data_IF_572931961038
#
_entry.id   IF_572931961038
#
_cell.length_a   1.000
_cell.length_b   1.000
_cell.length_c   1.000
_cell.angle_alpha   90.00
_cell.angle_beta   90.00
_cell.angle_gamma   90.00
#
_symmetry.space_group_name_H-M   'P 1'
#
loop_
_entity.id
_entity.type
_entity.pdbx_description
1 polymer ?
#
# COMPACT_ATOMS: atom_id res chain seq x y z
N UNK A 1 -17.35 -5.03 -11.00
CA UNK A 1 -16.17 -4.44 -11.46
C UNK A 1 -15.65 -3.95 -12.75
N UNK A 2 -15.00 -2.66 -12.96
CA UNK A 2 -14.64 -2.89 -14.56
C UNK A 2 -12.89 -3.72 -14.90
N UNK A 3 -12.84 -4.34 -13.80
CA UNK A 3 -11.76 -5.78 -14.17
C UNK A 3 -12.17 -6.93 -14.03
N UNK A 4 -13.22 -7.04 -13.39
CA UNK A 4 -13.58 -8.61 -13.04
C UNK A 4 -13.39 -9.62 -13.59
N UNK A 5 -13.54 -9.65 -15.43
CA UNK A 5 -13.68 -10.37 -16.21
C UNK A 5 -12.12 -10.31 -17.21
N UNK A 6 -10.94 -9.57 -16.60
CA UNK A 6 -10.29 -9.20 -17.20
C UNK A 6 -8.67 -9.43 -16.55
N UNK A 7 -9.01 -9.82 -14.66
CA UNK A 7 -7.61 -10.76 -14.34
C UNK A 7 -8.13 -11.95 -14.15
N UNK A 8 -6.64 -12.63 -14.30
CA UNK A 8 -6.12 -13.69 -14.05
C UNK A 8 -6.65 -14.56 -12.86
N UNK A 9 -6.80 -15.66 -12.97
CA UNK A 9 -7.13 -16.16 -11.14
C UNK A 9 -5.95 -16.26 -10.00
N UNK A 10 -4.21 -16.39 -10.97
CA UNK A 10 -3.36 -15.54 -10.01
C UNK A 10 -3.55 -14.19 -9.86
N UNK A 11 -3.58 -13.07 -10.49
CA UNK A 11 -3.67 -11.63 -9.95
C UNK A 11 -4.54 -11.73 -8.59
N UNK A 12 -6.22 -12.59 -9.23
CA UNK A 12 -7.00 -12.14 -7.85
C UNK A 12 -6.54 -13.07 -6.59
N UNK A 13 -5.87 -13.78 -6.94
CA UNK A 13 -5.10 -14.87 -5.40
C UNK A 13 -4.12 -13.85 -4.73
N UNK A 14 -3.01 -13.02 -5.55
CA UNK A 14 -2.38 -12.33 -5.28
C UNK A 14 -2.50 -10.63 -4.95
N UNK A 15 -4.07 -10.65 -4.88
CA UNK A 15 -4.75 -9.15 -4.93
C UNK A 15 -3.90 -8.47 -3.76
N UNK A 16 -4.64 -9.17 -2.44
CA UNK A 16 -4.63 -8.45 -1.20
C UNK A 16 -2.32 -8.67 -1.08
N UNK A 17 -1.63 -9.51 -1.60
CA UNK A 17 -0.16 -9.46 -1.37
C UNK A 17 0.31 -8.29 -2.13
N UNK A 18 -0.15 -7.87 -3.67
CA UNK A 18 0.01 -6.59 -4.25
C UNK A 18 0.14 -5.38 -3.27
N UNK A 19 -1.03 -5.45 -2.67
CA UNK A 19 -1.62 -4.31 -2.17
C UNK A 19 -0.53 -3.82 -0.87
N UNK A 20 0.32 -5.01 -0.16
CA UNK A 20 1.04 -4.87 0.82
C UNK A 20 2.30 -4.45 0.12
N UNK A 21 2.61 -4.85 -0.89
CA UNK A 21 3.96 -4.55 -1.62
C UNK A 21 3.52 -3.70 -2.28
N UNK A 22 2.75 -2.60 -2.17
CA UNK A 22 2.80 -1.30 -2.91
C UNK A 22 2.59 -0.36 -1.70
N UNK A 23 1.90 -0.13 -0.11
CA UNK A 23 2.12 0.16 0.76
C UNK A 23 3.79 0.63 1.20
N UNK A 24 4.32 -1.25 0.93
CA UNK A 24 5.76 -1.08 1.67
C UNK A 24 6.80 -0.25 0.79
N UNK A 25 6.35 -0.42 -0.47
CA UNK A 25 7.15 0.68 -1.64
C UNK A 25 7.39 2.07 -1.89
N UNK A 26 5.71 2.41 -1.16
CA UNK A 26 5.35 4.10 -1.45
C UNK A 26 5.90 4.39 0.35
N UNK A 27 5.80 3.77 1.50
CA UNK A 27 6.35 3.87 2.37
C UNK A 27 7.91 4.25 2.37
N UNK A 28 8.68 2.95 2.05
CA UNK A 28 10.08 3.27 1.48
C UNK A 28 10.38 4.68 0.55
N UNK A 29 9.53 4.61 -0.28
CA UNK A 29 10.11 6.13 -1.49
C UNK A 29 9.65 7.45 -0.39
N UNK A 30 8.57 7.31 0.66
CA UNK A 30 8.52 9.04 1.10
C UNK A 30 9.66 8.87 2.84
N UNK A 31 10.09 7.55 2.94
CA UNK A 31 11.21 7.64 3.83
C UNK A 31 12.68 8.22 3.30
N UNK A 32 13.14 7.54 2.10
CA UNK A 32 13.94 7.67 1.14
C UNK A 32 13.76 9.68 0.75
N UNK A 33 12.49 10.07 0.59
CA UNK A 33 12.57 11.30 0.20
C UNK A 33 13.33 12.38 0.99
N UNK A 34 12.60 12.36 2.64
CA UNK A 34 12.70 12.56 3.89
C UNK A 34 13.75 12.74 3.93
N UNK A 35 14.57 11.67 3.96
CA UNK A 35 16.40 11.85 4.46
C UNK A 35 17.13 12.12 3.46
N UNK A 36 16.57 12.39 2.12
CA UNK A 36 17.39 13.13 0.75
C UNK A 36 16.76 14.71 0.55
N UNK A 37 16.29 15.11 1.67
CA UNK A 37 15.50 16.78 1.89
C UNK A 37 14.54 17.03 1.00
N UNK A 38 13.38 15.86 1.03
CA UNK A 38 12.17 16.39 -0.35
C UNK A 38 12.40 16.72 -1.18
N UNK A 39 13.21 16.44 -1.86
CA UNK A 39 13.22 16.53 -3.34
C UNK A 39 12.39 16.07 -4.65
N UNK A 40 11.88 14.75 -4.43
CA UNK A 40 11.08 13.84 -5.55
C UNK A 40 9.65 14.51 -5.00
N UNK A 41 9.20 14.33 -3.98
CA UNK A 41 7.56 14.69 -3.86
C UNK A 41 7.06 16.13 -2.94
N UNK A 42 6.32 16.77 -3.54
CA UNK A 42 6.11 17.85 -2.98
C UNK A 42 5.33 17.75 -1.66
N UNK A 43 6.45 19.11 -1.00
CA UNK A 43 6.14 18.83 0.25
C UNK A 43 5.32 20.31 0.56
N UNK A 44 4.73 20.53 1.99
CA UNK A 44 3.60 21.58 2.63
C UNK A 44 4.08 22.11 3.54
N UNK A 45 4.84 21.38 4.56
CA UNK A 45 5.35 21.56 5.45
C UNK A 45 6.72 21.05 6.06
N UNK A 46 7.30 20.81 6.86
CA UNK A 46 8.43 20.04 7.51
C UNK A 46 7.76 18.81 7.99
N UNK A 47 8.45 17.77 7.65
CA UNK A 47 8.68 16.60 8.27
C UNK A 47 7.31 15.61 7.36
N UNK A 48 6.84 16.51 6.19
CA UNK A 48 5.38 15.36 5.27
C UNK A 48 5.47 14.75 4.63
N UNK A 49 6.38 14.11 3.99
CA UNK A 49 7.34 12.84 3.95
C UNK A 49 7.62 11.75 5.10
N UNK A 50 7.98 12.20 6.19
CA UNK A 50 8.17 11.06 7.32
C UNK A 50 6.63 10.86 8.21
N UNK A 51 5.73 12.11 7.47
CA UNK A 51 4.26 11.15 8.30
C UNK A 51 3.38 10.82 7.34
N UNK A 52 3.86 10.71 5.83
CA UNK A 52 3.69 9.98 5.01
C UNK A 52 3.97 8.96 4.81
N UNK A 53 5.05 8.33 4.90
CA UNK A 53 5.88 6.94 5.26
C UNK A 53 4.99 6.52 6.61
N UNK A 54 5.15 6.77 8.07
CA UNK A 54 4.04 6.93 8.64
C UNK A 54 3.02 5.79 8.51
N UNK A 55 2.05 6.76 8.13
CA UNK A 55 0.78 6.16 7.26
C UNK A 55 0.72 5.13 6.65
N UNK A 56 1.81 5.24 5.97
CA UNK A 56 1.73 4.09 4.65
C UNK A 56 1.96 2.44 5.67
N UNK A 57 3.20 2.75 6.28
CA UNK A 57 3.29 1.40 7.56
C UNK A 57 2.66 1.24 8.33
N UNK A 58 1.58 2.04 8.96
CA UNK A 58 -0.07 1.85 9.91
C UNK A 58 -0.84 0.83 9.21
N UNK A 59 -1.19 1.39 7.79
CA UNK A 59 -1.81 0.79 6.94
C UNK A 59 -1.33 -0.67 6.45
N UNK A 60 0.19 -0.94 6.42
CA UNK A 60 0.42 -1.74 6.06
C UNK A 60 0.37 -3.23 7.31
N UNK A 61 0.75 -2.97 8.57
CA UNK A 61 0.43 -3.22 9.94
C UNK A 61 -1.07 -3.59 9.69
N UNK A 62 -2.15 -2.64 9.41
CA UNK A 62 -3.28 -2.91 9.75
C UNK A 62 -3.87 -4.12 8.79
N UNK A 63 -3.43 -3.87 7.20
CA UNK A 63 -3.65 -5.20 6.51
C UNK A 63 -3.08 -6.39 7.15
N UNK A 64 -1.84 -6.50 7.49
CA UNK A 64 -1.13 -7.83 8.09
C UNK A 64 -2.18 -8.14 9.21
N UNK A 65 -2.53 -7.20 10.34
CA UNK A 65 -3.53 -7.78 11.22
C UNK A 65 -5.10 -8.17 11.11
N UNK A 66 -5.32 -7.78 9.88
CA UNK A 66 -6.89 -8.39 9.34
C UNK A 66 -6.52 -9.10 7.77
N UNK A 67 -5.29 -9.35 7.97
CA UNK A 67 -5.04 -10.40 6.94
C UNK A 67 -6.27 -11.28 6.30
N UNK A 68 -6.55 -12.25 7.08
CA UNK A 68 -7.10 -13.63 6.91
C UNK A 68 -8.84 -12.81 6.06
N UNK A 69 -9.34 -11.30 7.37
CA UNK A 69 -10.92 -11.08 7.04
C UNK A 69 -10.81 -10.45 5.56
N UNK A 70 -9.84 -9.77 5.16
CA UNK A 70 -9.06 -9.09 4.13
C UNK A 70 -9.48 -10.11 2.82
N UNK A 71 -9.03 -11.18 2.78
CA UNK A 71 -8.88 -12.46 2.12
C UNK A 71 -9.69 -13.33 1.90
N UNK A 72 -10.80 -13.16 2.76
CA UNK A 72 -12.31 -13.74 3.05
C UNK A 72 -13.13 -13.05 1.92
N UNK A 73 -13.09 -12.09 2.34
CA UNK A 73 -14.01 -10.65 1.63
C UNK A 73 -13.35 -10.31 0.09
N UNK A 74 -11.64 -10.80 -0.16
CA UNK A 74 -11.72 -10.78 -1.64
C UNK A 74 -11.97 -12.20 -2.06
N UNK A 75 -12.46 -13.07 -1.58
CA UNK A 75 -12.64 -14.48 -2.73
C UNK A 75 -14.02 -14.48 -2.89
N UNK A 76 -14.72 -13.78 -1.51
CA UNK A 76 -16.43 -13.67 -2.29
C UNK A 76 -16.57 -12.61 -2.78
N UNK A 77 -15.76 -11.82 -3.55
CA UNK A 77 -16.22 -10.94 -4.66
C UNK A 77 -15.33 -11.38 -5.71
N UNK A 78 -14.58 -12.14 -5.94
CA UNK A 78 -13.34 -12.13 -6.77
C UNK A 78 -14.55 -12.98 -8.10
#
# INVERSE_FOLDING_TARGET
SELKDSLSNTEKENLLFGGKIMLLMIGVRFLTDYLEGDHYFKTAREKHNLDRCRNQFILLKQIEENEIELQEIIKKYS
#
